data_IF_796047558413
#
_entry.id   IF_796047558413
#
_cell.length_a   1.000
_cell.length_b   1.000
_cell.length_c   1.000
_cell.angle_alpha   90.00
_cell.angle_beta   90.00
_cell.angle_gamma   90.00
#
_symmetry.space_group_name_H-M   'P 1'
#
loop_
_entity.id
_entity.type
_entity.pdbx_description
1 polymer ?
#
# COMPACT_ATOMS: atom_id res chain seq x y z
N UNK A 1 28.79 -0.04 -10.18
CA UNK A 1 27.92 0.54 -10.91
C UNK A 1 26.51 -0.45 -11.15
N UNK A 2 25.67 -0.40 -10.30
CA UNK A 2 24.33 -1.31 -10.59
C UNK A 2 23.74 -0.19 -12.05
N UNK A 3 23.36 -1.23 -13.14
CA UNK A 3 22.90 -1.04 -13.87
C UNK A 3 21.20 -0.70 -13.92
N UNK A 4 20.35 0.11 -13.74
CA UNK A 4 19.32 0.29 -13.72
C UNK A 4 18.70 0.09 -14.18
N UNK A 5 17.54 -0.66 -14.03
CA UNK A 5 16.26 -1.34 -14.36
C UNK A 5 15.60 -0.85 -14.87
N UNK A 6 15.20 -0.05 -16.14
CA UNK A 6 14.51 0.65 -16.96
C UNK A 6 12.74 -0.11 -16.52
N UNK A 7 12.82 -1.39 -17.10
CA UNK A 7 11.57 -2.22 -16.76
C UNK A 7 10.98 -2.02 -15.44
N UNK A 8 11.69 -1.78 -14.20
CA UNK A 8 10.90 -1.86 -12.86
C UNK A 8 10.37 -0.29 -12.88
N UNK A 9 11.14 0.81 -13.37
CA UNK A 9 10.14 1.84 -13.58
C UNK A 9 8.87 1.75 -13.96
N UNK A 10 8.60 1.06 -15.37
CA UNK A 10 7.46 0.46 -15.64
C UNK A 10 6.77 0.03 -14.75
N UNK A 11 6.83 -1.04 -14.31
CA UNK A 11 6.23 -2.01 -13.32
C UNK A 11 5.56 -1.11 -11.95
N UNK A 12 6.38 -0.36 -11.11
CA UNK A 12 6.26 0.77 -10.55
C UNK A 12 5.06 1.66 -11.06
N UNK A 13 5.09 2.27 -11.85
CA UNK A 13 4.13 3.00 -12.38
C UNK A 13 2.54 2.12 -12.87
N UNK A 14 2.65 0.59 -13.22
CA UNK A 14 1.72 0.06 -13.29
C UNK A 14 0.99 -0.03 -12.08
N UNK A 15 1.60 -0.73 -10.87
CA UNK A 15 1.55 -1.42 -9.46
C UNK A 15 0.73 0.12 -9.06
N UNK A 16 1.07 1.23 -8.65
CA UNK A 16 0.67 2.69 -8.49
C UNK A 16 -0.23 2.94 -8.77
N UNK A 17 -0.50 3.00 -10.49
CA UNK A 17 -1.96 2.85 -10.97
C UNK A 17 -2.89 2.06 -10.60
N UNK A 18 -2.88 0.63 -10.90
CA UNK A 18 -3.67 0.14 -9.99
C UNK A 18 -3.98 0.00 -8.57
N UNK A 19 -3.78 0.29 -8.37
CA UNK A 19 -3.55 0.37 -6.44
C UNK A 19 -4.52 1.75 -5.92
N UNK A 20 -4.45 2.77 -6.92
CA UNK A 20 -5.24 4.29 -7.27
C UNK A 20 -6.38 4.02 -7.35
N UNK A 21 -6.86 3.05 -8.80
CA UNK A 21 -7.56 2.70 -9.44
C UNK A 21 -8.83 1.67 -8.85
N UNK A 22 -8.15 1.47 -8.12
CA UNK A 22 -8.48 -0.03 -6.64
C UNK A 22 -9.71 0.91 -5.94
N UNK A 23 -8.90 1.77 -5.17
CA UNK A 23 -9.68 3.15 -4.44
C UNK A 23 -10.68 3.72 -5.34
N UNK A 24 -10.29 3.96 -6.46
CA UNK A 24 -11.04 5.12 -6.78
C UNK A 24 -12.63 4.13 -7.46
N UNK A 25 -12.41 2.70 -7.96
CA UNK A 25 -13.63 1.96 -8.50
C UNK A 25 -14.35 1.87 -6.43
N UNK A 26 -13.40 1.05 -5.50
CA UNK A 26 -13.90 1.17 -4.35
C UNK A 26 -15.15 2.18 -3.55
N UNK A 27 -14.37 3.57 -4.18
CA UNK A 27 -15.41 4.99 -3.87
C UNK A 27 -16.50 4.93 -5.06
N UNK A 28 -16.41 4.58 -5.86
CA UNK A 28 -17.53 4.45 -6.55
C UNK A 28 -18.90 3.63 -6.43
N UNK A 29 -18.23 2.31 -6.16
CA UNK A 29 -18.92 1.06 -5.24
C UNK A 29 -19.81 1.63 -3.93
N UNK A 30 -18.94 2.27 -3.36
CA UNK A 30 -19.65 3.04 -2.31
C UNK A 30 -20.35 3.98 -1.98
N UNK A 31 -19.78 4.90 -2.88
CA UNK A 31 -20.48 6.64 -2.80
C UNK A 31 -22.04 6.99 -3.96
N UNK A 32 -22.08 5.48 -4.99
CA UNK A 32 -22.93 5.43 -5.83
C UNK A 32 -24.07 4.31 -5.19
N UNK A 33 -25.15 4.33 -5.58
CA UNK A 33 -26.02 3.60 -5.31
C UNK A 33 -26.13 2.39 -6.85
N UNK A 34 -24.89 1.86 -6.85
CA UNK A 34 -24.71 0.91 -7.92
C UNK A 34 -25.90 -0.46 -7.87
N UNK A 35 -26.49 -0.84 -8.85
CA UNK A 35 -27.53 -1.85 -8.46
C UNK A 35 -27.35 -2.86 -10.24
N UNK A 36 -27.33 -4.51 -9.95
CA UNK A 36 -27.59 -5.16 -11.05
C UNK A 36 -26.22 -5.62 -11.50
N UNK A 37 -26.32 -5.49 -13.13
CA UNK A 37 -25.23 -5.89 -13.94
C UNK A 37 -23.80 -4.78 -13.56
N UNK A 38 -24.23 -3.40 -13.58
CA UNK A 38 -23.22 -2.47 -13.25
C UNK A 38 -22.44 -2.19 -11.95
N UNK A 39 -22.89 -2.74 -11.29
CA UNK A 39 -22.11 -3.50 -9.95
C UNK A 39 -21.29 -4.76 -9.97
N UNK A 40 -21.39 -5.74 -10.50
CA UNK A 40 -20.91 -7.04 -11.07
C UNK A 40 -19.69 -6.26 -11.60
N UNK A 41 -19.96 -5.35 -13.10
CA UNK A 41 -19.15 -4.85 -13.64
C UNK A 41 -17.92 -4.24 -12.75
N UNK A 42 -18.26 -3.25 -12.12
CA UNK A 42 -17.01 -2.29 -11.11
C UNK A 42 -16.42 -3.41 -10.31
N UNK A 43 -17.32 -4.40 -10.05
CA UNK A 43 -16.09 -5.47 -9.11
C UNK A 43 -15.52 -5.95 -9.65
N UNK A 44 -16.00 -6.25 -10.23
CA UNK A 44 -14.49 -7.58 -11.58
C UNK A 44 -13.46 -6.60 -11.96
N UNK A 45 -14.00 -5.14 -12.55
CA UNK A 45 -12.50 -4.02 -12.61
C UNK A 45 -11.72 -4.34 -11.39
N UNK A 46 -12.32 -3.90 -10.32
CA UNK A 46 -12.11 -4.00 -9.05
C UNK A 46 -10.69 -5.24 -7.98
N UNK A 47 -11.50 -6.41 -8.24
CA UNK A 47 -11.09 -7.73 -8.46
C UNK A 47 -9.46 -7.74 -9.64
N UNK A 48 -9.75 -7.61 -11.00
CA UNK A 48 -8.74 -7.16 -11.76
C UNK A 48 -7.57 -6.53 -11.18
N UNK A 49 -8.07 -5.30 -10.70
CA UNK A 49 -6.61 -4.29 -10.35
C UNK A 49 -5.90 -4.81 -8.66
N UNK A 50 -6.62 -5.66 -7.90
CA UNK A 50 -6.00 -5.79 -6.59
C UNK A 50 -4.80 -6.29 -7.08
N UNK A 51 -4.18 -6.96 -8.42
CA UNK A 51 -2.68 -7.59 -8.25
C UNK A 51 -1.60 -5.97 -7.66
N UNK A 52 -1.83 -5.08 -7.87
CA UNK A 52 -0.95 -3.89 -7.53
C UNK A 52 -0.31 -4.24 -6.14
N UNK A 53 -0.88 -5.23 -5.16
CA UNK A 53 -0.56 -4.98 -4.06
C UNK A 53 0.69 -6.28 -4.25
N UNK A 54 0.36 -7.33 -4.62
CA UNK A 54 1.41 -8.28 -5.26
C UNK A 54 2.50 -8.10 -5.94
N UNK A 55 2.35 -7.02 -7.17
CA UNK A 55 3.15 -6.58 -7.63
C UNK A 55 4.54 -5.93 -7.36
N UNK A 56 3.96 -5.20 -6.43
CA UNK A 56 5.02 -4.40 -5.15
C UNK A 56 5.56 -5.03 -4.48
N UNK A 57 4.84 -6.67 -3.91
CA UNK A 57 6.19 -7.59 -3.83
C UNK A 57 7.05 -8.18 -4.47
N UNK A 58 6.57 -8.39 -5.67
CA UNK A 58 7.84 -8.83 -7.02
C UNK A 58 8.48 -8.33 -7.44
N UNK A 59 8.34 -6.68 -7.61
CA UNK A 59 9.14 -5.24 -7.66
C UNK A 59 10.10 -5.51 -6.51
N UNK A 60 9.76 -5.55 -5.52
CA UNK A 60 10.74 -5.60 -4.13
C UNK A 60 11.92 -6.83 -4.34
N UNK A 61 11.66 -8.01 -4.59
CA UNK A 61 12.34 -9.33 -4.40
C UNK A 61 13.11 -8.77 -5.99
N UNK A 62 12.45 -8.35 -6.79
CA UNK A 62 13.89 -8.22 -8.18
C UNK A 62 14.53 -7.60 -7.49
N UNK A 63 14.14 -6.28 -7.06
CA UNK A 63 15.46 -5.24 -6.98
C UNK A 63 16.61 -6.08 -5.66
N UNK A 64 15.88 -6.57 -4.77
CA UNK A 64 16.91 -7.47 -3.90
C UNK A 64 17.96 -8.18 -4.05
N UNK A 65 17.26 -9.26 -5.11
CA UNK A 65 17.94 -10.43 -5.39
C UNK A 65 18.98 -9.87 -6.84
N UNK A 66 18.83 -8.64 -7.24
CA UNK A 66 19.74 -7.63 -8.36
C UNK A 66 20.54 -6.93 -7.52
N UNK A 67 19.97 -6.60 -6.06
CA UNK A 67 21.08 -5.38 -5.46
C UNK A 67 22.03 -6.21 -4.64
N UNK A 68 21.58 -7.19 -4.55
CA UNK A 68 22.25 -7.86 -3.54
C UNK A 68 22.80 -9.57 -3.95
N UNK A 69 23.68 -9.44 -4.96
CA UNK A 69 23.75 -11.12 -5.73
C UNK A 69 24.23 -11.97 -5.06
N UNK A 70 26.05 -10.92 -4.22
CA UNK A 70 26.67 -12.09 -3.69
C UNK A 70 26.51 -12.19 -1.70
N UNK A 71 26.06 -10.42 -1.47
CA UNK A 71 26.24 -10.51 0.13
C UNK A 71 25.22 -9.46 0.80
N UNK A 72 24.71 -10.08 1.49
CA UNK A 72 23.65 -9.17 2.28
C UNK A 72 24.56 -8.00 3.06
N UNK A 73 24.16 -6.71 2.65
CA UNK A 73 25.24 -5.63 3.47
C UNK A 73 25.03 -5.52 5.11
N UNK A 74 25.78 -5.53 6.15
CA UNK A 74 25.64 -4.69 7.26
C UNK A 74 24.43 -4.13 7.63
N UNK A 75 23.53 -4.01 8.32
CA UNK A 75 22.31 -3.32 8.49
C UNK A 75 21.46 -3.18 7.47
N UNK A 76 21.01 -4.30 6.83
CA UNK A 76 19.88 -3.89 5.78
C UNK A 76 19.02 -4.02 6.28
N UNK A 77 18.24 -4.47 7.41
CA UNK A 77 17.24 -4.37 7.92
C UNK A 77 16.74 -2.94 8.39
N UNK A 78 17.67 -2.74 9.19
CA UNK A 78 17.93 -1.19 10.01
C UNK A 78 17.16 0.27 8.63
N UNK A 79 17.79 -0.18 7.48
CA UNK A 79 17.80 0.79 6.55
C UNK A 79 16.64 0.74 5.89
N UNK A 80 15.94 -0.68 5.76
CA UNK A 80 14.17 -0.82 5.72
C UNK A 80 13.39 -0.29 6.92
N UNK A 81 13.81 -0.85 7.88
CA UNK A 81 12.85 0.21 9.47
C UNK A 81 12.91 1.88 9.22
N UNK A 82 13.98 2.72 8.93
CA UNK A 82 14.47 3.85 8.48
C UNK A 82 13.61 4.07 7.66
N UNK A 83 13.87 3.85 6.44
CA UNK A 83 13.40 4.07 4.89
C UNK A 83 11.81 3.57 4.33
N UNK A 84 11.35 2.49 5.05
CA UNK A 84 10.14 2.14 5.02
C UNK A 84 9.14 2.10 6.17
N UNK A 85 9.70 1.30 6.78
CA UNK A 85 8.51 1.53 8.31
C UNK A 85 8.44 2.44 8.97
N UNK A 86 9.55 3.38 9.12
CA UNK A 86 9.25 5.07 9.82
C UNK A 86 8.10 5.69 8.94
N UNK A 87 8.19 5.86 7.74
CA UNK A 87 7.18 6.55 6.99
C UNK A 87 5.70 5.40 7.02
N UNK A 88 5.69 3.99 6.86
CA UNK A 88 4.66 3.66 7.33
C UNK A 88 4.20 4.37 8.66
N UNK A 89 4.31 4.15 9.95
CA UNK A 89 3.97 4.64 11.02
C UNK A 89 3.15 6.14 11.03
N UNK A 90 4.20 6.92 10.18
CA UNK A 90 4.06 8.62 9.85
C UNK A 90 2.96 8.55 9.36
N UNK A 91 2.71 7.73 8.12
CA UNK A 91 1.43 7.82 7.39
C UNK A 91 0.02 6.91 8.27
N UNK A 92 0.19 6.12 9.06
CA UNK A 92 -1.20 5.37 9.92
C UNK A 92 -1.57 6.35 11.10
N UNK A 93 -0.61 7.48 11.60
CA UNK A 93 -1.03 8.22 12.02
C UNK A 93 -1.82 9.31 11.58
N UNK A 94 -1.52 9.80 10.17
CA UNK A 94 -2.20 10.73 9.30
C UNK A 94 -3.56 10.13 9.08
N UNK A 95 -3.51 8.85 8.92
CA UNK A 95 -4.90 8.04 8.29
C UNK A 95 -5.70 8.13 9.95
N UNK A 96 -5.39 7.81 10.70
CA UNK A 96 -5.96 7.98 12.25
C UNK A 96 -6.18 9.39 12.75
N UNK A 97 -5.78 10.16 11.84
CA UNK A 97 -6.35 11.79 12.38
C UNK A 97 -7.07 12.17 11.64
N UNK A 98 -7.17 11.97 10.44
CA UNK A 98 -8.01 12.40 9.33
C UNK A 98 -9.37 11.85 9.60
N UNK A 99 -9.62 10.07 10.04
CA UNK A 99 -10.66 10.13 11.02
C UNK A 99 -11.21 11.11 12.22
N UNK A 100 -10.20 11.35 13.14
CA UNK A 100 -10.30 11.36 14.14
C UNK A 100 -11.03 13.01 13.71
N UNK A 101 -10.60 13.89 13.09
CA UNK A 101 -10.95 15.25 12.36
C UNK A 101 -12.50 15.19 11.70
N UNK A 102 -12.86 14.33 10.88
CA UNK A 102 -13.69 13.76 10.21
C UNK A 102 -14.98 13.38 10.89
N UNK A 103 -14.80 12.66 12.17
CA UNK A 103 -15.78 11.89 12.80
C UNK A 103 -16.30 12.84 14.05
N UNK A 104 -15.33 13.62 14.94
CA UNK A 104 -15.23 13.98 16.01
C UNK A 104 -15.12 12.92 16.95
N UNK A 105 -14.15 12.59 16.78
CA UNK A 105 -13.99 10.81 17.75
C UNK A 105 -12.87 11.42 18.98
N UNK A 106 -13.31 11.12 20.26
CA UNK A 106 -12.30 10.84 21.18
C UNK A 106 -10.67 10.60 21.09
N UNK A 107 -9.92 10.84 21.80
CA UNK A 107 -8.56 10.34 21.91
C UNK A 107 -8.28 9.20 21.97
N UNK A 108 -9.23 8.09 22.66
CA UNK A 108 -9.48 6.90 22.79
C UNK A 108 -9.28 6.32 21.40
N UNK A 109 -9.97 6.62 20.42
CA UNK A 109 -10.88 6.18 19.52
C UNK A 109 -9.61 6.20 18.16
N UNK A 110 -8.93 7.73 18.44
CA UNK A 110 -7.83 8.11 17.82
C UNK A 110 -6.53 7.04 18.11
N UNK A 111 -6.20 6.43 18.75
CA UNK A 111 -5.39 5.41 19.80
C UNK A 111 -5.39 4.10 18.75
N UNK A 112 -6.56 3.81 19.26
CA UNK A 112 -7.39 2.72 18.76
C UNK A 112 -7.74 2.23 17.43
N UNK A 113 -7.71 3.58 16.73
CA UNK A 113 -7.77 3.55 15.33
C UNK A 113 -6.22 3.72 14.89
N UNK A 114 -5.38 4.22 15.61
CA UNK A 114 -3.69 3.99 14.77
C UNK A 114 -3.20 2.86 15.22
N UNK A 115 -3.79 2.39 16.45
CA UNK A 115 -3.52 0.20 16.53
C UNK A 115 -4.07 -0.35 15.69
N UNK A 116 -4.83 -0.32 14.99
CA UNK A 116 -5.54 -0.89 14.64
C UNK A 116 -4.59 -0.43 12.80
N UNK A 117 -4.53 0.75 12.38
CA UNK A 117 -3.70 1.13 11.48
C UNK A 117 -2.22 0.55 11.44
N UNK A 118 -1.53 0.49 12.67
CA UNK A 118 -0.23 -0.28 12.69
C UNK A 118 -0.51 -2.11 12.37
N UNK A 119 -0.97 -2.60 12.79
CA UNK A 119 -1.49 -4.05 12.04
C UNK A 119 -1.67 -4.11 11.28
N UNK A 120 -2.15 -3.42 10.20
CA UNK A 120 -2.44 -3.26 8.34
C UNK A 120 -3.61 -2.99 8.56
N UNK A 121 -4.85 -2.83 8.68
CA UNK A 121 -6.55 -2.72 8.55
C UNK A 121 -6.49 -1.44 8.03
N UNK A 122 -5.78 -1.06 7.14
CA UNK A 122 -5.79 0.37 6.32
C UNK A 122 -5.07 0.50 4.94
N UNK A 123 -5.21 1.16 3.73
CA UNK A 123 -4.58 1.11 2.37
C UNK A 123 -3.41 0.62 2.64
N UNK A 124 -2.69 1.12 3.58
CA UNK A 124 -0.77 1.14 3.82
C UNK A 124 -0.13 -0.41 3.78
N UNK A 125 -1.39 -1.30 4.04
CA UNK A 125 -0.73 -2.61 4.40
C UNK A 125 0.50 -3.41 3.59
N UNK A 126 -0.06 -3.34 2.84
CA UNK A 126 1.30 -3.50 2.00
C UNK A 126 2.72 -3.63 2.12
N UNK A 127 2.85 -2.25 2.60
CA UNK A 127 4.09 -1.70 3.51
C UNK A 127 4.76 -3.06 4.11
N UNK A 128 3.40 -3.30 4.80
CA UNK A 128 4.16 -4.26 5.97
C UNK A 128 4.47 -6.07 5.24
N UNK A 129 3.60 -6.07 3.98
CA UNK A 129 4.23 -7.71 3.41
C UNK A 129 5.14 -6.98 2.61
N UNK A 130 5.42 -6.07 2.04
CA UNK A 130 6.76 -6.02 1.40
C UNK A 130 8.04 -5.89 2.42
N UNK A 131 8.00 -5.68 3.68
CA UNK A 131 8.78 -5.39 4.21
C UNK A 131 9.78 -6.60 5.14
#
# INVERSE_FOLDING_TARGET
>A
MTKEMKEVYWLRVIACLSVVLTHAVSRVITDFSLSGDIRVGYRTLQMLLLYGTPMFVLISTIVMTHAYQDKIPKGFLIKRVKYIFIPYIVMSLFYAGDKYYRFNWSLADLVTEFGYNLIGQWHGYFVLIIF
#
